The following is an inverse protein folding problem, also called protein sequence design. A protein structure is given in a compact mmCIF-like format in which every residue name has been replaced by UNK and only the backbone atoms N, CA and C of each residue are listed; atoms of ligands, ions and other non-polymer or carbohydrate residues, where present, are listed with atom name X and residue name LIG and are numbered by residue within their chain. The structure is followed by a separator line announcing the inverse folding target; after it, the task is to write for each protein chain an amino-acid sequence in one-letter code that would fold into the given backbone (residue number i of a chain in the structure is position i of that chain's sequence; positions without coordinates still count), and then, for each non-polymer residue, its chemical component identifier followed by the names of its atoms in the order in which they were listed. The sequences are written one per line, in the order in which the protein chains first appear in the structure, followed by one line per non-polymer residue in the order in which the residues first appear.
data_IF_675259385801
#
_entry.id   IF_675259385801
#
_cell.length_a   1.000
_cell.length_b   1.000
_cell.length_c   1.000
_cell.angle_alpha   90.00
_cell.angle_beta   90.00
_cell.angle_gamma   90.00
#
_symmetry.space_group_name_H-M   'P 1'
#
loop_
_entity.id
_entity.type
_entity.pdbx_description
1 polymer ?
#
# COMPACT_ATOMS: atom_id res chain seq x y z
N UNK A 1 25.45 -2.12 21.88
CA UNK A 1 24.07 -1.97 22.12
C UNK A 1 23.54 -1.45 20.57
N UNK A 2 22.74 -2.36 20.49
CA UNK A 2 22.17 -3.24 19.60
C UNK A 2 20.45 -1.66 19.68
N UNK A 3 20.92 -1.14 18.91
CA UNK A 3 20.42 0.38 18.71
C UNK A 3 18.98 -0.35 17.65
N UNK A 4 17.62 -0.24 17.83
CA UNK A 4 16.80 -0.67 16.99
C UNK A 4 17.06 0.07 15.28
N UNK A 5 17.72 -1.11 14.61
CA UNK A 5 17.34 -0.51 13.21
C UNK A 5 16.17 -0.16 12.63
N UNK A 6 15.55 1.77 12.35
CA UNK A 6 14.23 1.76 11.55
C UNK A 6 13.82 2.22 10.26
N UNK A 7 13.80 1.67 9.20
CA UNK A 7 13.95 2.20 7.88
C UNK A 7 13.63 2.95 7.35
N UNK A 8 12.81 3.77 8.80
CA UNK A 8 11.72 4.75 8.31
C UNK A 8 12.17 6.21 9.32
N UNK A 9 11.81 7.41 8.91
CA UNK A 9 11.85 9.02 9.49
C UNK A 9 10.76 8.95 10.28
N UNK A 10 9.24 8.25 9.96
CA UNK A 10 8.21 8.60 10.88
C UNK A 10 7.42 7.22 11.84
N UNK A 11 7.29 6.85 12.78
CA UNK A 11 6.59 5.79 13.34
C UNK A 11 5.68 6.45 14.61
N UNK A 12 4.61 5.78 14.82
CA UNK A 12 4.02 5.44 15.97
C UNK A 12 4.69 4.87 17.13
N UNK A 13 5.02 5.18 18.34
CA UNK A 13 5.73 4.25 19.11
C UNK A 13 7.32 4.51 19.16
N UNK A 14 8.14 3.37 19.05
CA UNK A 14 9.77 3.58 19.00
C UNK A 14 10.23 4.39 19.63
N UNK A 15 9.86 4.88 20.91
CA UNK A 15 10.37 6.09 21.68
C UNK A 15 12.14 6.05 21.93
N UNK A 16 12.83 5.13 21.42
CA UNK A 16 14.29 5.28 21.55
C UNK A 16 14.79 5.97 20.03
N UNK A 17 13.77 5.62 18.68
CA UNK A 17 14.37 6.64 17.75
C UNK A 17 13.91 7.63 17.66
N UNK A 18 12.78 8.20 18.23
CA UNK A 18 11.95 9.06 18.53
C UNK A 18 13.52 10.42 19.42
N UNK A 19 13.82 9.76 19.96
CA UNK A 19 15.29 10.61 20.83
C UNK A 19 16.32 11.04 19.86
N UNK A 20 16.17 10.55 18.42
CA UNK A 20 17.22 10.51 17.07
C UNK A 20 16.84 10.73 16.17
N UNK A 21 15.52 11.57 16.62
CA UNK A 21 14.69 12.33 15.50
C UNK A 21 13.73 11.97 14.58
N UNK A 22 13.03 10.70 15.10
CA UNK A 22 12.13 10.20 14.26
C UNK A 22 10.98 11.01 14.12
N UNK A 23 9.73 11.22 14.09
CA UNK A 23 8.06 11.59 14.14
C UNK A 23 7.12 11.07 14.08
N UNK A 24 5.96 11.09 15.00
CA UNK A 24 4.93 10.57 14.99
C UNK A 24 3.69 11.52 14.27
N UNK A 25 4.14 12.11 13.33
CA UNK A 25 3.25 13.40 12.78
C UNK A 25 3.23 12.69 11.70
N UNK A 26 1.94 12.74 10.94
CA UNK A 26 1.50 12.03 9.80
C UNK A 26 1.54 13.13 8.59
N UNK A 27 1.35 12.72 7.16
CA UNK A 27 1.49 13.68 6.07
C UNK A 27 -0.32 13.47 5.36
N UNK A 28 -0.54 14.44 5.57
CA UNK A 28 -1.95 14.60 4.82
C UNK A 28 -2.20 14.63 3.45
N UNK A 29 -2.80 14.00 2.88
CA UNK A 29 -3.22 14.37 1.41
C UNK A 29 -4.51 14.31 0.81
N UNK A 30 -5.29 15.45 0.51
CA UNK A 30 -6.64 15.09 0.09
C UNK A 30 -6.75 15.36 -1.70
N UNK A 31 -7.66 14.81 -2.00
CA UNK A 31 -8.13 14.66 -3.57
C UNK A 31 -9.60 14.64 -3.93
N UNK A 32 -9.74 15.22 -4.62
CA UNK A 32 -11.24 15.01 -5.33
C UNK A 32 -11.49 14.18 -6.21
N UNK A 33 -12.17 13.25 -5.62
CA UNK A 33 -12.61 11.85 -6.71
C UNK A 33 -13.27 12.33 -8.12
N UNK A 34 -12.76 11.85 -9.09
CA UNK A 34 -13.55 11.93 -10.57
C UNK A 34 -14.14 10.82 -11.20
N UNK A 35 -14.24 10.94 -12.43
CA UNK A 35 -15.09 9.92 -12.64
C UNK A 35 -13.68 8.49 -13.47
N UNK A 36 -12.68 9.14 -13.41
CA UNK A 36 -11.17 8.44 -13.55
C UNK A 36 -10.61 7.59 -12.28
N UNK A 37 -10.87 7.72 -11.08
CA UNK A 37 -11.12 7.54 -9.98
C UNK A 37 -11.72 5.83 -9.50
N UNK A 38 -11.61 4.35 -10.10
CA UNK A 38 -12.51 3.43 -10.40
C UNK A 38 -11.47 2.24 -9.23
N UNK A 39 -10.41 2.92 -8.88
CA UNK A 39 -9.61 1.69 -7.87
C UNK A 39 -8.76 2.50 -6.77
N UNK A 40 -8.45 1.97 -5.45
CA UNK A 40 -7.54 2.45 -4.69
C UNK A 40 -7.25 1.16 -4.13
N UNK A 41 -5.91 1.32 -4.14
CA UNK A 41 -4.95 0.28 -3.20
C UNK A 41 -4.03 0.84 -2.24
N UNK A 42 -4.22 -0.08 -0.94
CA UNK A 42 -3.76 0.33 0.13
C UNK A 42 -2.75 -0.97 0.47
N UNK A 43 -1.69 -1.08 0.79
CA UNK A 43 -0.62 -2.26 1.26
C UNK A 43 1.00 -1.70 2.47
N UNK A 44 0.80 -2.71 2.96
CA UNK A 44 2.20 -2.68 3.65
C UNK A 44 3.04 -2.66 2.42
N UNK A 45 4.73 -2.32 2.69
CA UNK A 45 5.67 -2.59 1.75
C UNK A 45 5.88 -4.17 1.55
N UNK A 46 5.37 -5.15 2.38
CA UNK A 46 5.20 -6.64 1.42
C UNK A 46 4.99 -6.31 0.02
N UNK A 47 3.86 -5.53 0.04
CA UNK A 47 3.32 -5.40 -1.75
C UNK A 47 4.34 -4.75 -2.35
N UNK A 48 4.49 -4.07 -2.22
CA UNK A 48 5.47 -2.44 -2.87
C UNK A 48 6.94 -2.36 -3.26
N UNK A 49 7.76 -3.62 -2.54
CA UNK A 49 9.02 -3.92 -2.63
C UNK A 49 8.98 -4.21 -3.90
N UNK A 50 8.48 -5.20 -4.56
CA UNK A 50 8.55 -5.48 -5.64
C UNK A 50 7.65 -5.73 -7.09
N UNK A 51 6.47 -5.01 -6.39
CA UNK A 51 5.55 -4.54 -7.65
C UNK A 51 5.13 -3.02 -7.65
N UNK A 52 5.35 -2.77 -9.03
CA UNK A 52 4.87 -1.34 -9.24
C UNK A 52 3.45 -1.06 -9.22
N UNK A 53 3.06 0.43 -9.13
CA UNK A 53 1.95 0.85 -8.89
C UNK A 53 0.78 0.45 -10.11
N UNK A 54 1.77 1.24 -11.06
CA UNK A 54 0.72 0.44 -12.37
C UNK A 54 0.81 -0.85 -12.96
N UNK A 55 1.70 -2.22 -12.48
CA UNK A 55 1.31 -3.40 -12.48
C UNK A 55 0.41 -3.75 -11.38
N UNK A 56 0.49 -3.27 -10.75
CA UNK A 56 -1.09 -3.89 -9.13
C UNK A 56 -2.13 -3.13 -9.70
N UNK A 57 -2.06 -1.78 -10.46
CA UNK A 57 -3.44 -1.39 -10.71
C UNK A 57 -3.93 -2.46 -12.19
N UNK A 58 -3.06 -2.49 -13.34
CA UNK A 58 -3.43 -3.43 -14.21
C UNK A 58 -4.37 -4.94 -13.16
N UNK A 59 -3.57 -5.64 -12.46
CA UNK A 59 -4.04 -6.53 -12.35
C UNK A 59 -5.07 -7.02 -11.37
N UNK A 60 -5.34 -5.56 -10.91
CA UNK A 60 -6.57 -4.65 -9.67
C UNK A 60 -7.90 -4.78 -11.30
N UNK A 61 -7.50 -3.81 -11.77
CA UNK A 61 -8.55 -3.44 -12.62
C UNK A 61 -9.34 -4.56 -13.78
N UNK A 62 -8.54 -5.10 -14.17
CA UNK A 62 -8.71 -6.91 -14.63
C UNK A 62 -9.80 -7.48 -13.88
N UNK A 63 -10.07 -7.85 -12.85
CA UNK A 63 -11.51 -7.95 -11.98
C UNK A 63 -12.12 -7.35 -11.36
N UNK A 64 -13.13 -8.28 -11.52
CA UNK A 64 -15.21 -7.60 -10.85
C UNK A 64 -14.82 -7.62 -9.93
N UNK A 65 -14.10 -8.45 -9.20
CA UNK A 65 -14.32 -8.46 -7.40
C UNK A 65 -13.13 -8.44 -7.09
N UNK A 66 -13.22 -7.35 -6.17
CA UNK A 66 -12.31 -7.04 -5.11
C UNK A 66 -11.14 -8.07 -4.64
N UNK A 67 -11.67 -8.82 -4.29
CA UNK A 67 -11.56 -10.20 -3.31
C UNK A 67 -10.76 -10.66 -4.23
N UNK A 68 -10.96 -11.00 -5.53
CA UNK A 68 -10.30 -12.05 -6.23
C UNK A 68 -8.66 -10.95 -6.73
N UNK A 69 -9.46 -9.89 -6.71
CA UNK A 69 -7.81 -8.96 -7.07
C UNK A 69 -6.75 -8.96 -5.89
N UNK A 70 -7.13 -8.89 -4.57
CA UNK A 70 -6.68 -9.20 -3.71
C UNK A 70 -5.67 -10.51 -3.45
N UNK A 71 -6.63 -11.51 -4.06
CA UNK A 71 -5.81 -12.53 -4.05
C UNK A 71 -4.71 -13.15 -5.07
N UNK A 72 -5.21 -12.13 -6.07
CA UNK A 72 -4.08 -12.35 -7.07
C UNK A 72 -2.86 -11.21 -6.87
N UNK A 73 -3.05 -10.30 -6.15
CA UNK A 73 -1.72 -9.18 -5.74
C UNK A 73 -0.99 -10.12 -4.57
N UNK A 74 -1.68 -10.17 -3.68
CA UNK A 74 -1.14 -11.12 -2.52
C UNK A 74 0.04 -12.71 -3.23
N UNK A 75 -0.53 -13.66 -4.19
CA UNK A 75 -0.06 -14.59 -5.16
C UNK A 75 0.73 -13.89 -5.89
N UNK A 76 0.86 -13.10 -6.10
CA UNK A 76 2.09 -12.09 -7.21
C UNK A 76 3.32 -11.66 -6.25
N UNK A 77 2.89 -11.23 -5.06
CA UNK A 77 4.21 -10.66 -4.01
C UNK A 77 4.68 -11.69 -3.50
N UNK A 78 3.88 -12.97 -3.16
CA UNK A 78 4.76 -13.41 -2.72
C UNK A 78 5.39 -14.21 -3.52
N UNK A 79 5.06 -14.23 -4.79
CA UNK A 79 5.87 -15.26 -5.49
C UNK A 79 7.12 -14.33 -5.78
N UNK A 80 7.11 -12.94 -5.79
CA UNK A 80 8.29 -11.92 -6.27
C UNK A 80 9.49 -12.15 -4.75
N UNK A 81 8.38 -12.31 -3.75
CA UNK A 81 9.40 -12.46 -2.06
C UNK A 81 9.78 -13.69 -2.86
N UNK A 82 9.68 -14.56 -2.84
CA UNK A 82 10.38 -16.25 -2.87
C UNK A 82 11.20 -16.17 -4.00
N UNK A 83 11.21 -15.03 -4.76
CA UNK A 83 12.48 -15.38 -6.03
C UNK A 83 13.66 -14.14 -5.67
N UNK A 84 13.09 -13.21 -4.56
CA UNK A 84 14.38 -12.68 -4.46
C UNK A 84 15.08 -12.43 -3.13
N UNK A 85 14.11 -13.12 -2.20
CA UNK A 85 14.37 -13.01 -0.70
C UNK A 85 14.64 -14.58 -0.49
N UNK A 86 14.50 -14.99 0.66
CA UNK A 86 14.64 -15.91 1.48
C UNK A 86 13.44 -16.67 2.66
N UNK A 87 12.95 -15.01 2.90
CA UNK A 87 11.45 -14.82 3.90
C UNK A 87 10.81 -13.69 2.84
N UNK A 88 9.58 -14.32 3.17
CA UNK A 88 8.33 -13.07 2.70
C UNK A 88 8.13 -12.69 3.73
N UNK A 89 7.67 -11.03 3.64
CA UNK A 89 7.49 -10.46 4.27
C UNK A 89 6.16 -10.36 4.55
N UNK A 90 5.63 -9.91 5.39
CA UNK A 90 3.97 -9.74 6.31
C UNK A 90 3.17 -8.91 5.09
N UNK A 91 2.83 -8.89 4.58
CA UNK A 91 1.74 -8.58 3.16
C UNK A 91 0.49 -8.44 3.24
N UNK A 92 -0.26 -7.08 3.90
CA UNK A 92 -1.40 -6.82 3.80
C UNK A 92 -1.39 -5.84 2.85
N UNK A 93 -2.95 -6.32 2.43
CA UNK A 93 -3.50 -5.33 1.27
C UNK A 93 -5.03 -5.15 1.40
N UNK A 94 -5.65 -3.84 1.02
CA UNK A 94 -6.91 -3.64 0.68
C UNK A 94 -7.09 -3.21 -0.68
N UNK A 95 -8.44 -3.80 -1.18
CA UNK A 95 -8.62 -3.03 -3.06
C UNK A 95 -9.72 -2.35 -2.42
N UNK A 96 -9.94 -1.52 -2.89
CA UNK A 96 -11.53 -0.65 -3.39
C UNK A 96 -11.86 -0.55 -4.10
N UNK A 97 -13.25 -0.89 -5.12
CA UNK A 97 -13.37 0.03 -6.03
C UNK A 97 -14.51 0.95 -5.76
N UNK A 98 -14.34 1.79 -6.39
CA UNK A 98 -15.05 2.99 -6.35
C UNK A 98 -15.75 3.71 -7.46
N UNK A 99 -16.98 3.78 -7.30
CA UNK A 99 -18.25 3.89 -7.89
C UNK A 99 -18.22 5.53 -7.69
N UNK A 100 -17.74 6.77 -8.71
CA UNK A 100 -18.08 7.62 -8.54
C UNK A 100 -19.02 8.17 -9.26
N UNK A 101 -20.47 7.56 -9.57
CA UNK A 101 -21.84 8.05 -10.40
C UNK A 101 -22.30 8.61 -9.47
N UNK A 102 -22.50 10.12 -9.67
CA UNK A 102 -23.20 11.14 -8.57
C UNK A 102 -22.84 11.53 -7.74
N UNK A 103 -20.63 11.71 -7.54
CA UNK A 103 -20.23 12.86 -7.35
C UNK A 103 -20.61 13.95 -8.08
N UNK A 104 -21.07 14.76 -7.46
CA UNK A 104 -21.06 16.47 -8.02
C UNK A 104 -19.97 17.03 -7.94
N UNK A 105 -19.01 16.86 -8.82
CA UNK A 105 -18.02 17.58 -9.18
C UNK A 105 -17.77 19.61 -8.42
N UNK A 106 -17.80 19.59 -7.80
CA UNK A 106 -18.28 21.34 -7.03
C UNK A 106 -17.06 21.55 -7.33
N UNK A 107 -16.68 22.72 -8.86
CA UNK A 107 -15.36 23.09 -8.94
C UNK A 107 -15.45 24.68 -8.18
#
# INVERSE_FOLDING_TARGET
MDVPGLAMSRSLGDAVAHTAGVLSEPEFTTRWLDENDRCLIVATDGLWEFMSNEECMEMAMGQQDPKVAVDLLIMEANRRWMKEEQVIDDTTIIVAYVDTVGIKTTA
#
